data_IF_267187077625
#
_entry.id   IF_267187077625
#
_cell.length_a   1.000
_cell.length_b   1.000
_cell.length_c   1.000
_cell.angle_alpha   90.00
_cell.angle_beta   90.00
_cell.angle_gamma   90.00
#
_symmetry.space_group_name_H-M   'P 1'
#
loop_
_entity.id
_entity.type
_entity.pdbx_description
1 polymer ?
#
# COMPACT_ATOMS: atom_id res chain seq x y z
N UNK A 1 -60.09 0.97 62.08
CA UNK A 1 -60.51 1.32 60.29
C UNK A 1 -59.29 2.07 59.85
N UNK A 2 -57.94 2.60 61.03
CA UNK A 2 -57.00 3.36 60.60
C UNK A 2 -56.15 2.82 59.95
N UNK A 3 -55.87 1.05 60.04
CA UNK A 3 -54.50 0.14 59.37
C UNK A 3 -54.86 0.06 57.80
N UNK A 4 -55.97 0.05 57.42
CA UNK A 4 -56.15 -0.30 55.99
C UNK A 4 -56.13 0.97 55.01
N UNK A 5 -56.45 2.22 55.25
CA UNK A 5 -56.43 3.07 54.64
C UNK A 5 -54.82 3.49 54.91
N UNK A 6 -53.92 3.72 55.57
CA UNK A 6 -52.43 3.44 55.51
C UNK A 6 -52.11 2.87 54.47
N UNK A 7 -52.20 0.83 54.66
CA UNK A 7 -51.95 0.22 53.80
C UNK A 7 -52.38 0.55 52.52
N UNK A 8 -53.29 1.00 51.88
CA UNK A 8 -54.12 1.67 50.79
C UNK A 8 -53.02 2.78 50.19
N UNK A 9 -52.01 3.75 51.15
CA UNK A 9 -51.63 4.92 50.36
C UNK A 9 -50.40 4.33 50.34
N UNK A 10 -49.89 3.49 51.00
CA UNK A 10 -48.15 2.81 50.55
C UNK A 10 -48.12 2.36 49.47
N UNK A 11 -49.39 1.97 49.39
CA UNK A 11 -49.23 0.81 47.77
C UNK A 11 -49.58 1.52 46.56
N UNK A 12 -50.14 2.74 46.90
CA UNK A 12 -50.58 3.69 46.02
C UNK A 12 -49.13 4.89 45.36
N UNK A 13 -48.38 5.09 46.51
CA UNK A 13 -46.81 5.89 46.66
C UNK A 13 -45.93 4.68 45.70
N UNK A 14 -45.94 3.40 46.61
CA UNK A 14 -44.89 2.59 45.83
C UNK A 14 -45.28 2.08 44.09
N UNK A 15 -46.59 1.78 43.67
CA UNK A 15 -47.01 1.55 42.33
C UNK A 15 -46.38 2.96 41.40
N UNK A 16 -46.66 4.21 41.69
CA UNK A 16 -46.63 5.41 41.32
C UNK A 16 -44.99 5.47 40.90
N UNK A 17 -44.35 5.25 42.59
CA UNK A 17 -42.77 5.22 42.46
C UNK A 17 -41.81 4.13 41.44
N UNK A 18 -42.75 2.97 41.22
CA UNK A 18 -42.10 2.16 40.27
C UNK A 18 -42.43 2.41 38.62
N UNK A 19 -43.99 3.29 38.55
CA UNK A 19 -43.96 3.67 36.98
C UNK A 19 -43.00 4.86 36.73
N UNK A 20 -42.88 5.83 37.60
CA UNK A 20 -41.61 6.81 36.80
C UNK A 20 -40.39 6.10 37.08
N UNK A 21 -39.75 5.03 37.69
CA UNK A 21 -38.84 4.87 37.47
C UNK A 21 -38.59 3.81 36.28
N UNK A 22 -39.66 3.21 35.98
CA UNK A 22 -39.71 2.66 34.44
C UNK A 22 -39.36 2.87 33.51
N UNK A 23 -40.41 4.87 33.33
CA UNK A 23 -40.25 5.59 32.81
C UNK A 23 -39.31 6.42 32.59
N UNK A 24 -38.53 6.32 33.52
CA UNK A 24 -36.89 7.52 33.39
C UNK A 24 -36.01 6.45 32.96
N UNK A 25 -35.80 5.03 32.77
CA UNK A 25 -35.49 4.24 32.62
C UNK A 25 -35.67 3.98 31.16
N UNK A 26 -36.44 3.72 30.94
CA UNK A 26 -37.23 3.73 29.11
C UNK A 26 -36.93 5.10 28.76
N UNK A 27 -37.02 5.87 28.79
CA UNK A 27 -36.26 7.32 28.60
C UNK A 27 -34.84 7.70 28.41
N UNK A 28 -34.37 6.69 29.54
CA UNK A 28 -32.63 6.73 29.82
C UNK A 28 -32.29 5.72 28.13
N UNK A 29 -32.47 4.58 28.09
CA UNK A 29 -32.60 3.67 26.85
C UNK A 29 -32.84 4.42 25.71
N UNK A 30 -34.15 4.85 24.90
CA UNK A 30 -34.71 5.50 23.98
C UNK A 30 -33.37 6.87 23.72
N UNK A 31 -32.97 7.45 24.82
CA UNK A 31 -31.74 8.91 24.38
C UNK A 31 -30.40 7.45 23.99
N UNK A 32 -29.76 6.83 24.52
CA UNK A 32 -29.05 5.74 24.03
C UNK A 32 -28.94 5.43 22.99
N UNK A 33 -29.78 4.61 22.29
CA UNK A 33 -30.59 4.31 20.94
C UNK A 33 -30.37 5.40 20.25
N UNK A 34 -30.92 6.48 20.53
CA UNK A 34 -31.04 7.67 19.88
C UNK A 34 -29.39 8.35 19.45
N UNK A 35 -28.54 8.32 20.46
CA UNK A 35 -27.24 8.46 20.33
C UNK A 35 -26.81 7.51 19.46
N UNK A 36 -26.90 6.49 19.70
CA UNK A 36 -26.02 5.27 18.94
C UNK A 36 -26.37 5.40 17.10
N UNK A 37 -27.77 5.42 16.88
CA UNK A 37 -28.16 5.62 15.04
C UNK A 37 -27.13 7.08 15.14
N UNK A 38 -27.25 8.16 15.94
CA UNK A 38 -26.71 9.37 15.10
C UNK A 38 -24.97 8.93 15.23
N UNK A 39 -24.54 8.12 15.60
CA UNK A 39 -23.31 8.24 15.70
C UNK A 39 -23.09 7.24 14.58
N UNK A 40 -23.86 6.26 14.47
CA UNK A 40 -24.23 5.24 12.96
C UNK A 40 -23.90 5.64 11.95
N UNK A 41 -25.00 7.03 11.78
CA UNK A 41 -25.12 7.35 10.39
C UNK A 41 -24.08 8.67 10.19
N UNK A 42 -23.43 9.04 11.42
CA UNK A 42 -21.94 9.91 10.68
C UNK A 42 -21.05 9.23 10.29
N UNK A 43 -21.07 8.01 10.97
CA UNK A 43 -19.69 6.97 10.37
C UNK A 43 -20.07 6.34 8.72
N UNK A 44 -21.59 6.46 8.92
CA UNK A 44 -21.85 5.66 7.33
C UNK A 44 -21.44 6.93 6.09
N UNK A 45 -21.76 8.05 6.64
CA UNK A 45 -21.93 9.47 5.51
C UNK A 45 -20.20 9.51 5.76
N UNK A 46 -19.47 10.08 7.13
CA UNK A 46 -18.32 9.70 6.26
C UNK A 46 -17.20 8.09 5.59
N UNK A 47 -17.94 7.71 6.02
CA UNK A 47 -17.36 6.16 5.43
C UNK A 47 -17.75 6.00 3.62
N UNK A 48 -19.03 6.59 3.41
CA UNK A 48 -19.55 6.81 2.38
C UNK A 48 -19.39 8.29 1.57
N UNK A 49 -18.66 8.86 2.14
CA UNK A 49 -18.10 10.19 1.44
C UNK A 49 -17.48 10.25 0.01
N UNK A 50 -17.90 10.67 -0.48
CA UNK A 50 -17.34 10.19 -2.44
C UNK A 50 -16.90 12.15 -2.46
N UNK A 51 -16.34 12.42 -2.79
CA UNK A 51 -15.43 13.04 -3.27
C UNK A 51 -15.54 13.62 -4.48
N UNK A 52 -16.36 14.40 -4.73
CA UNK A 52 -16.56 15.20 -6.25
C UNK A 52 -15.89 16.09 -6.58
N UNK A 53 -14.87 16.90 -5.98
CA UNK A 53 -14.38 17.95 -6.28
C UNK A 53 -12.53 17.54 -5.58
N UNK A 54 -11.41 18.43 -6.13
CA UNK A 54 -10.71 18.58 -5.61
C UNK A 54 -10.49 20.08 -5.86
N UNK A 55 -8.99 20.29 -5.07
CA UNK A 55 -8.73 21.93 -4.64
C UNK A 55 -7.45 22.07 -4.96
N UNK A 56 -6.52 22.79 -6.14
CA UNK A 56 -5.08 22.69 -6.06
C UNK A 56 -4.67 23.26 -4.91
N UNK A 57 -3.84 22.84 -4.31
CA UNK A 57 -3.38 23.85 -3.23
C UNK A 57 -2.31 24.21 -3.61
N UNK A 58 -1.42 23.31 -4.54
CA UNK A 58 0.25 23.97 -5.22
C UNK A 58 0.33 23.03 -5.91
N UNK A 59 0.93 23.56 -7.21
CA UNK A 59 1.43 23.31 -8.35
C UNK A 59 3.01 23.48 -8.32
N UNK A 60 3.90 22.39 -8.72
CA UNK A 60 5.44 22.03 -8.93
C UNK A 60 5.62 22.64 -10.03
N UNK A 61 6.58 22.85 -11.00
CA UNK A 61 6.94 22.90 -12.23
C UNK A 61 8.23 22.09 -12.16
N UNK A 62 7.60 20.65 -12.48
CA UNK A 62 9.11 19.86 -13.04
C UNK A 62 9.88 19.84 -14.05
N UNK A 63 11.42 20.09 -14.21
CA UNK A 63 11.93 19.97 -15.44
C UNK A 63 11.27 18.41 -16.42
N UNK A 64 10.81 18.85 -17.11
CA UNK A 64 10.35 18.21 -18.58
C UNK A 64 11.84 17.37 -18.87
N UNK A 65 11.92 16.23 -19.02
CA UNK A 65 12.02 15.15 -20.00
C UNK A 65 11.26 14.35 -21.00
N UNK A 66 11.90 13.88 -21.99
CA UNK A 66 11.16 13.58 -23.08
C UNK A 66 10.75 11.95 -22.35
N UNK A 67 9.83 11.53 -22.40
CA UNK A 67 9.16 10.12 -22.30
C UNK A 67 9.13 10.07 -20.51
N UNK A 68 9.28 10.81 -19.94
CA UNK A 68 9.03 10.95 -18.19
C UNK A 68 7.81 10.64 -17.71
N UNK A 69 7.88 9.24 -17.16
CA UNK A 69 6.59 8.80 -16.16
C UNK A 69 6.51 9.65 -14.95
N UNK A 70 5.83 8.88 -14.21
CA UNK A 70 5.31 9.77 -12.93
C UNK A 70 4.39 8.50 -11.73
N UNK A 71 5.10 8.36 -11.10
CA UNK A 71 4.10 7.52 -9.97
C UNK A 71 4.23 8.09 -8.31
N UNK A 72 2.78 7.59 -7.80
CA UNK A 72 3.32 8.34 -6.56
C UNK A 72 3.78 7.34 -5.57
N UNK A 73 4.62 7.84 -4.65
CA UNK A 73 5.83 7.56 -3.89
C UNK A 73 6.36 8.68 -2.35
N UNK A 74 5.68 7.29 -1.45
CA UNK A 74 5.56 8.23 -0.12
C UNK A 74 4.85 9.08 -0.08
N UNK A 75 5.42 9.94 0.20
CA UNK A 75 4.45 11.35 0.42
C UNK A 75 4.55 12.25 -0.36
N UNK A 76 4.99 12.00 -1.48
CA UNK A 76 5.55 12.90 -2.67
C UNK A 76 5.56 12.10 -4.41
N UNK A 77 6.27 12.58 -5.17
CA UNK A 77 6.14 11.80 -6.77
C UNK A 77 7.65 11.49 -6.72
N UNK A 78 7.67 9.92 -7.27
CA UNK A 78 8.55 9.60 -7.93
C UNK A 78 8.46 9.51 -10.08
N UNK A 79 9.52 10.58 -10.19
CA UNK A 79 9.46 10.45 -11.45
C UNK A 79 10.75 9.52 -12.50
N UNK A 80 10.67 9.11 -13.23
CA UNK A 80 11.66 8.40 -13.70
C UNK A 80 11.48 8.23 -15.81
N UNK A 81 12.75 8.28 -16.25
CA UNK A 81 12.85 8.45 -17.99
C UNK A 81 13.53 7.53 -18.53
N UNK A 82 14.24 7.29 -19.12
CA UNK A 82 15.36 6.81 -19.64
C UNK A 82 17.00 7.21 -19.42
N UNK A 83 17.48 8.40 -19.05
CA UNK A 83 17.75 8.57 -18.30
C UNK A 83 18.59 8.78 -17.06
N UNK A 84 17.31 8.38 -16.33
CA UNK A 84 17.11 8.16 -14.67
C UNK A 84 16.09 8.61 -13.80
N UNK A 85 16.26 8.23 -12.62
CA UNK A 85 14.89 8.66 -11.49
C UNK A 85 15.02 9.67 -10.83
N UNK A 86 14.24 10.24 -10.34
CA UNK A 86 14.49 11.27 -8.76
C UNK A 86 13.10 11.02 -8.21
N UNK A 87 13.00 11.25 -6.66
CA UNK A 87 12.11 11.43 -6.05
C UNK A 87 11.63 13.09 -5.38
N UNK A 88 10.75 13.49 -5.49
CA UNK A 88 9.98 15.16 -5.03
C UNK A 88 9.30 14.62 -3.89
N UNK A 89 9.09 15.68 -3.13
CA UNK A 89 8.24 15.56 -1.54
C UNK A 89 7.22 16.52 -1.94
N UNK A 90 5.81 16.64 -1.09
CA UNK A 90 4.87 17.60 -1.33
C UNK A 90 5.30 19.27 -1.61
N UNK A 91 6.71 19.20 -1.48
CA UNK A 91 6.74 20.97 -1.57
C UNK A 91 8.07 20.76 -2.66
N UNK A 92 8.17 19.96 -3.21
CA UNK A 92 9.29 19.94 -4.29
C UNK A 92 10.58 20.16 -4.13
N UNK A 93 11.08 19.54 -3.06
CA UNK A 93 12.09 19.11 -2.67
C UNK A 93 12.79 18.09 -2.97
N UNK A 94 13.87 17.88 -3.50
CA UNK A 94 14.40 16.42 -4.32
C UNK A 94 14.68 15.65 -2.95
N UNK A 95 14.34 14.55 -2.96
CA UNK A 95 14.60 13.67 -1.71
C UNK A 95 15.80 12.55 -2.08
N UNK A 96 15.92 12.76 -3.54
CA UNK A 96 16.94 11.38 -4.00
C UNK A 96 16.54 11.89 -5.14
N UNK A 97 17.94 11.26 -6.29
CA UNK A 97 18.16 11.00 -7.56
C UNK A 97 19.04 10.00 -7.84
N UNK A 98 18.94 9.45 -9.24
CA UNK A 98 20.01 8.74 -9.56
C UNK A 98 19.93 8.49 -11.30
N UNK A 99 21.45 9.18 -11.79
CA UNK A 99 21.36 8.57 -13.24
C UNK A 99 21.24 7.28 -14.00
N UNK A 100 20.94 6.69 -14.88
CA UNK A 100 20.93 5.79 -15.57
C UNK A 100 20.84 6.19 -17.22
N UNK A 101 21.03 4.85 -18.05
CA UNK A 101 20.74 5.06 -19.38
C UNK A 101 20.05 3.58 -19.80
N UNK A 102 18.75 3.60 -20.17
CA UNK A 102 18.15 2.55 -20.04
C UNK A 102 16.99 2.69 -21.44
N UNK A 103 16.86 2.23 -22.15
CA UNK A 103 16.03 2.25 -23.18
C UNK A 103 14.45 2.05 -22.91
N UNK A 104 13.97 1.35 -21.73
CA UNK A 104 12.58 0.79 -21.61
C UNK A 104 12.75 0.53 -20.06
N UNK A 105 12.46 1.55 -18.90
CA UNK A 105 12.63 1.71 -17.92
C UNK A 105 11.12 0.88 -17.34
N UNK A 106 11.17 -0.15 -16.61
CA UNK A 106 9.68 -0.19 -15.85
C UNK A 106 10.29 0.15 -14.24
N UNK A 107 9.24 0.23 -13.64
CA UNK A 107 9.22 0.83 -11.96
C UNK A 107 8.63 -0.31 -11.15
N UNK A 108 8.85 -0.30 -10.03
CA UNK A 108 8.09 -0.76 -9.10
C UNK A 108 8.11 -0.66 -7.71
N UNK A 109 7.43 -0.24 -6.82
CA UNK A 109 7.54 0.66 -5.64
C UNK A 109 6.77 -0.40 -4.37
N UNK A 110 7.89 -0.73 -3.38
CA UNK A 110 6.95 -0.67 -1.98
C UNK A 110 7.33 0.28 -1.30
N UNK A 111 6.78 0.82 -0.51
CA UNK A 111 7.06 1.86 0.70
C UNK A 111 7.88 2.28 0.35
N UNK A 112 9.14 2.78 1.24
CA UNK A 112 10.37 3.73 0.40
C UNK A 112 11.07 2.88 -0.91
N UNK A 113 11.03 2.00 -0.71
CA UNK A 113 12.22 1.27 -1.73
C UNK A 113 11.19 1.57 -3.37
N UNK A 114 12.14 1.20 -4.06
CA UNK A 114 11.87 1.56 -5.74
C UNK A 114 12.94 0.86 -6.51
N UNK A 115 12.48 0.17 -7.58
CA UNK A 115 13.46 -0.33 -8.28
C UNK A 115 13.09 -0.36 -9.84
N UNK A 116 13.99 0.35 -10.90
CA UNK A 116 13.69 0.86 -12.06
C UNK A 116 14.29 -0.26 -12.78
N UNK A 117 14.01 -1.45 -13.34
CA UNK A 117 14.33 -2.11 -14.33
C UNK A 117 14.40 -1.76 -15.59
N UNK A 118 15.60 -1.92 -16.60
CA UNK A 118 15.66 -2.25 -18.13
C UNK A 118 14.99 -3.68 -18.40
N UNK A 119 13.93 -3.54 -19.01
CA UNK A 119 12.97 -4.69 -19.46
C UNK A 119 13.42 -5.14 -20.75
N UNK A 120 13.81 -6.21 -21.17
CA UNK A 120 14.81 -6.71 -22.46
C UNK A 120 16.18 -6.16 -22.05
N UNK A 121 16.68 -5.24 -21.12
CA UNK A 121 17.99 -5.40 -21.01
C UNK A 121 17.92 -6.53 -19.16
N UNK A 122 19.63 -5.97 -19.07
CA UNK A 122 20.10 -6.62 -17.96
C UNK A 122 20.46 -5.89 -16.58
N UNK A 123 20.25 -4.54 -16.75
CA UNK A 123 20.19 -3.80 -15.56
C UNK A 123 19.55 -3.34 -15.13
N UNK A 124 19.48 -2.90 -13.50
CA UNK A 124 18.19 -2.88 -13.08
C UNK A 124 19.43 -1.48 -11.49
N UNK A 125 18.32 -0.72 -10.89
CA UNK A 125 18.84 0.24 -9.76
C UNK A 125 17.72 0.31 -9.06
N UNK A 126 17.93 -0.41 -7.73
CA UNK A 126 17.60 -0.41 -6.45
C UNK A 126 17.44 0.93 -5.55
N UNK A 127 16.21 1.69 -5.07
CA UNK A 127 16.11 3.01 -4.41
C UNK A 127 15.97 2.60 -3.28
N UNK A 128 16.69 3.17 -1.93
CA UNK A 128 16.40 2.97 -0.58
C UNK A 128 15.49 4.11 -0.16
N UNK A 129 14.99 5.58 -0.63
CA UNK A 129 14.68 6.85 -0.41
C UNK A 129 15.51 7.38 0.21
N UNK A 130 16.54 7.72 0.01
CA UNK A 130 17.92 8.62 0.22
C UNK A 130 18.86 8.32 -0.25
N UNK A 131 19.14 7.21 -1.41
CA UNK A 131 20.56 7.71 -2.44
C UNK A 131 20.37 7.29 -3.46
N UNK A 132 21.43 7.63 -4.11
CA UNK A 132 21.22 7.60 -5.97
C UNK A 132 21.06 5.85 -6.16
N UNK A 133 21.14 4.78 -5.46
CA UNK A 133 20.68 3.79 -6.28
C UNK A 133 21.95 2.80 -5.84
N UNK A 134 21.58 1.21 -6.00
CA UNK A 134 22.50 0.62 -5.93
C UNK A 134 22.06 -0.03 -7.26
N UNK A 135 23.10 -0.22 -8.17
CA UNK A 135 23.20 -1.05 -9.49
C UNK A 135 23.00 -2.68 -9.39
N UNK A 136 22.11 -3.38 -10.08
CA UNK A 136 22.35 -4.83 -10.23
C UNK A 136 22.45 -5.27 -11.14
N UNK A 137 23.06 -6.41 -11.88
CA UNK A 137 23.31 -6.92 -13.44
C UNK A 137 23.07 -7.86 -13.19
N UNK A 138 21.97 -8.47 -14.38
CA UNK A 138 21.40 -9.88 -13.90
C UNK A 138 22.02 -10.64 -15.73
N UNK A 139 22.32 -12.10 -15.72
CA UNK A 139 22.88 -12.78 -16.45
C UNK A 139 22.16 -13.04 -17.83
N UNK A 140 20.69 -13.08 -18.04
CA UNK A 140 19.20 -12.97 -18.42
C UNK A 140 18.50 -11.66 -18.87
N UNK A 141 18.30 -11.45 -19.70
CA UNK A 141 17.19 -10.17 -20.18
C UNK A 141 16.36 -10.25 -19.01
N UNK A 142 15.19 -8.91 -18.86
CA UNK A 142 14.73 -8.72 -17.25
C UNK A 142 13.36 -8.61 -18.22
N UNK A 143 12.70 -9.10 -17.68
CA UNK A 143 10.86 -9.60 -18.23
C UNK A 143 10.07 -8.80 -17.04
N UNK A 144 10.36 -8.73 -16.10
CA UNK A 144 9.83 -8.13 -14.73
C UNK A 144 10.76 -7.77 -13.73
N UNK A 145 10.67 -6.67 -12.90
CA UNK A 145 11.25 -6.64 -11.61
C UNK A 145 10.48 -6.17 -10.26
N UNK A 146 10.33 -6.69 -9.17
CA UNK A 146 9.03 -6.23 -8.15
C UNK A 146 9.93 -6.33 -7.00
N UNK A 147 9.35 -5.33 -6.29
CA UNK A 147 10.66 -5.50 -4.62
C UNK A 147 9.74 -4.54 -3.59
N UNK A 148 10.29 -5.57 -2.48
CA UNK A 148 9.41 -5.94 -1.32
C UNK A 148 10.24 -4.17 -0.30
N UNK A 149 9.54 -4.16 0.69
CA UNK A 149 9.75 -2.95 1.73
C UNK A 149 11.22 -2.63 2.54
N UNK A 150 11.79 -4.16 2.37
CA UNK A 150 12.52 -4.26 2.89
C UNK A 150 14.21 -4.21 2.03
N UNK A 151 13.72 -4.15 0.56
CA UNK A 151 14.74 -3.41 -0.41
C UNK A 151 14.85 -5.08 -1.04
N UNK A 152 14.29 -5.79 -0.58
CA UNK A 152 14.79 -7.48 -1.46
C UNK A 152 14.23 -7.06 -2.86
N UNK A 153 14.26 -7.55 -3.73
CA UNK A 153 13.64 -7.37 -5.07
C UNK A 153 13.87 -9.02 -5.78
N UNK A 154 12.54 -9.70 -6.41
CA UNK A 154 12.58 -10.72 -7.04
C UNK A 154 12.45 -10.12 -8.69
N UNK A 155 13.40 -10.85 -9.24
CA UNK A 155 13.44 -10.50 -11.19
C UNK A 155 13.47 -11.41 -11.80
N UNK A 156 12.02 -11.21 -12.73
CA UNK A 156 12.02 -12.26 -13.98
C UNK A 156 12.68 -12.48 -14.76
N UNK A 157 13.65 -13.09 -15.60
CA UNK A 157 14.59 -13.36 -16.37
C UNK A 157 13.90 -14.13 -17.71
N UNK A 158 14.03 -14.12 -18.84
CA UNK A 158 14.21 -14.84 -19.85
C UNK A 158 15.77 -15.91 -20.21
N UNK A 159 15.23 -16.97 -20.41
CA UNK A 159 16.49 -17.51 -20.55
C UNK A 159 15.89 -18.72 -21.77
N UNK A 160 16.93 -18.99 -23.05
CA UNK A 160 16.75 -19.57 -23.88
C UNK A 160 15.66 -20.85 -23.47
N UNK A 161 15.88 -21.82 -22.48
CA UNK A 161 14.90 -23.20 -22.18
C UNK A 161 13.72 -22.52 -21.67
N UNK A 162 13.91 -22.17 -20.47
CA UNK A 162 12.48 -21.84 -19.60
C UNK A 162 13.75 -20.20 -18.61
N UNK A 163 11.82 -19.67 -18.06
CA UNK A 163 12.23 -18.18 -17.67
C UNK A 163 13.04 -19.05 -16.20
N UNK A 164 13.61 -17.58 -15.44
CA UNK A 164 14.06 -18.22 -14.53
C UNK A 164 13.75 -16.76 -13.71
N UNK A 165 13.78 -17.31 -11.79
CA UNK A 165 12.90 -16.14 -11.24
C UNK A 165 14.58 -15.89 -10.58
N UNK A 166 15.11 -14.93 -10.25
CA UNK A 166 16.12 -14.50 -9.25
C UNK A 166 16.00 -13.53 -7.96
N UNK A 167 16.07 -14.11 -7.08
CA UNK A 167 16.08 -13.00 -5.61
C UNK A 167 16.98 -12.46 -5.69
N UNK A 168 17.56 -11.01 -5.07
CA UNK A 168 18.20 -10.56 -4.54
C UNK A 168 18.34 -9.50 -3.75
N UNK A 169 19.13 -9.45 -2.99
CA UNK A 169 19.00 -8.27 -1.35
C UNK A 169 20.52 -7.52 -1.88
N UNK A 170 19.89 -6.35 -2.49
CA UNK A 170 21.47 -5.33 -3.25
C UNK A 170 22.09 -4.67 -2.09
N UNK A 171 21.60 -4.67 -0.59
CA UNK A 171 22.42 -4.67 0.39
C UNK A 171 23.47 -5.14 1.07
N UNK A 172 23.55 -6.68 0.88
CA UNK A 172 24.44 -7.63 1.20
C UNK A 172 25.80 -7.46 0.24
N UNK A 173 26.51 -7.10 0.99
CA UNK A 173 28.21 -7.12 0.12
C UNK A 173 28.73 -8.24 0.13
N UNK A 174 28.16 -9.82 0.88
CA UNK A 174 28.51 -11.12 0.65
C UNK A 174 27.70 -11.67 0.14
N UNK A 175 26.74 -11.41 -0.10
CA UNK A 175 25.46 -12.73 -1.28
C UNK A 175 24.18 -11.53 -1.69
N UNK A 176 24.98 -11.16 -2.82
CA UNK A 176 23.35 -10.43 -3.57
C UNK A 176 22.44 -11.31 -4.25
N UNK A 177 22.76 -12.44 -4.36
CA UNK A 177 21.50 -13.27 -5.26
C UNK A 177 21.39 -13.84 -3.95
N UNK A 178 20.23 -14.56 -3.19
CA UNK A 178 19.82 -14.52 -2.28
C UNK A 178 19.38 -16.66 -2.85
N UNK A 179 18.29 -16.42 -3.78
CA UNK A 179 17.39 -17.59 -4.54
C UNK A 179 17.51 -17.44 -6.00
N UNK A 180 17.85 -18.49 -6.76
CA UNK A 180 17.23 -18.73 -7.90
C UNK A 180 16.28 -19.58 -8.34
N UNK A 181 15.28 -19.50 -8.86
CA UNK A 181 14.19 -20.62 -9.11
C UNK A 181 14.21 -20.79 -10.54
N UNK A 182 14.50 -22.00 -10.93
CA UNK A 182 14.26 -22.01 -12.83
C UNK A 182 12.99 -22.47 -12.40
N UNK A 183 12.57 -21.73 -13.81
CA UNK A 183 10.59 -22.43 -14.18
C UNK A 183 10.91 -23.65 -15.28
N UNK A 184 10.07 -24.58 -15.16
CA UNK A 184 9.91 -25.33 -15.90
C UNK A 184 8.53 -25.16 -17.08
N UNK A 185 9.20 -25.77 -18.13
CA UNK A 185 8.13 -25.53 -19.34
C UNK A 185 6.88 -26.65 -19.03
N UNK A 186 6.96 -27.50 -18.00
CA UNK A 186 5.83 -28.40 -18.53
C UNK A 186 5.03 -27.79 -16.98
N UNK A 187 5.60 -26.76 -16.45
CA UNK A 187 4.42 -25.76 -15.07
C UNK A 187 4.35 -24.74 -15.76
N UNK A 188 4.37 -24.52 -17.15
CA UNK A 188 3.87 -22.62 -18.17
C UNK A 188 5.14 -22.15 -17.87
N UNK A 189 4.79 -21.35 -18.85
CA UNK A 189 5.42 -19.92 -19.19
C UNK A 189 5.13 -18.77 -17.59
N UNK A 190 6.43 -18.70 -16.76
CA UNK A 190 5.88 -17.17 -16.06
C UNK A 190 5.77 -16.20 -17.20
N UNK A 191 4.82 -15.41 -16.34
CA UNK A 191 4.25 -14.07 -17.42
C UNK A 191 4.28 -12.82 -16.30
N UNK A 192 4.09 -13.18 -15.02
CA UNK A 192 3.93 -11.63 -13.93
C UNK A 192 4.45 -12.82 -12.74
N UNK A 193 5.36 -11.71 -12.39
CA UNK A 193 5.87 -12.01 -10.61
C UNK A 193 5.39 -11.27 -9.59
N UNK A 194 5.08 -11.64 -8.70
CA UNK A 194 5.03 -10.63 -7.17
C UNK A 194 5.74 -10.69 -6.03
N UNK A 195 6.25 -10.06 -5.16
CA UNK A 195 6.69 -10.34 -3.94
C UNK A 195 5.86 -9.78 -2.96
N UNK A 196 6.06 -10.83 -2.11
CA UNK A 196 5.40 -10.19 -0.87
C UNK A 196 5.81 -8.98 0.04
N UNK A 197 5.18 -8.16 0.57
CA UNK A 197 5.67 -7.21 1.37
C UNK A 197 6.88 -7.14 2.34
N UNK A 198 7.29 -8.73 2.95
CA UNK A 198 8.16 -8.35 3.63
C UNK A 198 9.21 -9.46 3.16
N UNK A 199 9.09 -9.48 1.74
CA UNK A 199 10.46 -9.98 0.99
C UNK A 199 10.31 -12.05 1.13
N UNK A 200 9.69 -12.13 2.01
CA UNK A 200 9.83 -13.83 2.07
C UNK A 200 9.28 -15.02 1.57
N UNK A 201 8.17 -14.44 0.63
CA UNK A 201 7.70 -15.23 -0.58
C UNK A 201 7.63 -14.45 -2.19
N UNK A 202 7.47 -15.37 -2.84
CA UNK A 202 7.50 -14.74 -4.57
C UNK A 202 5.99 -15.69 -4.74
N UNK A 203 5.46 -15.13 -5.32
CA UNK A 203 3.96 -15.59 -6.22
C UNK A 203 4.52 -15.41 -7.71
N UNK A 204 4.11 -16.52 -8.47
CA UNK A 204 4.26 -16.63 -10.18
C UNK A 204 3.36 -17.19 -10.71
N UNK A 205 2.72 -16.31 -11.82
CA UNK A 205 1.10 -16.65 -12.22
C UNK A 205 2.53 -17.14 -14.08
N UNK A 206 1.90 -18.07 -14.20
CA UNK A 206 1.94 -18.77 -15.61
C UNK A 206 0.95 -19.41 -16.38
N UNK A 207 1.02 -19.35 -17.80
CA UNK A 207 0.38 -19.74 -19.06
C UNK A 207 0.97 -21.04 -19.53
N UNK A 208 -0.02 -22.51 -19.28
CA UNK A 208 0.39 -23.74 -19.72
C UNK A 208 -0.65 -23.68 -21.33
#
# INVERSE_FOLDING_TARGET
METLAGRARDVQVVTKRRQEIKRTIFLSIACILLVAVILAAVIYFYVNHQYSSYEVKNTIALKKSSGMKCSAYQNGVLRYSRDGAAAVDRDGNEMWNGSYDMENPALDICEKYAVVAEIQGKSLYVYNGSDSGTKLTTDYPILQACVSKQGVVAVLLEDQSSNVIQVYNPYDDNKKLLVEIPTNVEEGYPVSIDLSPDGTGVICASIC
#
